data_IF_156743860580
#
_entry.id   IF_156743860580
#
_cell.length_a   1.000
_cell.length_b   1.000
_cell.length_c   1.000
_cell.angle_alpha   90.00
_cell.angle_beta   90.00
_cell.angle_gamma   90.00
#
_symmetry.space_group_name_H-M   'P 1'
#
loop_
_entity.id
_entity.type
_entity.pdbx_description
1 polymer ?
#
# COMPACT_ATOMS: atom_id res chain seq x y z
N UNK A 1 14.68 -14.30 14.27
CA UNK A 1 14.70 -12.96 13.91
C UNK A 1 13.49 -12.45 14.27
N UNK A 2 13.64 -11.10 15.26
CA UNK A 2 13.10 -10.75 15.84
C UNK A 2 12.37 -9.52 15.01
N UNK A 3 10.89 -9.56 15.09
CA UNK A 3 9.79 -8.74 14.24
C UNK A 3 8.83 -7.75 15.27
N UNK A 4 9.04 -6.81 15.28
CA UNK A 4 8.05 -5.42 16.03
C UNK A 4 6.81 -5.38 15.41
N UNK A 5 5.41 -5.48 15.67
CA UNK A 5 4.59 -4.56 14.89
C UNK A 5 4.37 -3.36 15.97
N UNK A 6 4.18 -2.02 15.02
CA UNK A 6 3.99 -1.19 15.59
C UNK A 6 2.42 -0.70 14.91
N UNK A 7 1.46 -0.61 16.27
CA UNK A 7 -0.14 -0.28 15.94
C UNK A 7 -0.15 -1.19 15.11
N UNK A 8 -1.86 -1.16 15.06
CA UNK A 8 -2.91 -2.04 14.89
C UNK A 8 -4.04 -1.13 14.28
N UNK A 9 -3.89 0.01 13.55
CA UNK A 9 -4.48 1.00 12.95
C UNK A 9 -5.09 0.49 12.05
N UNK A 10 -3.63 0.14 11.35
CA UNK A 10 -4.19 -0.85 9.54
C UNK A 10 -4.97 -1.89 9.63
N UNK A 11 -5.96 -2.73 8.85
CA UNK A 11 -6.46 -3.69 9.00
C UNK A 11 -5.14 -4.64 8.70
N UNK A 12 -3.81 -4.55 8.02
CA UNK A 12 -2.85 -5.00 7.43
C UNK A 12 -2.37 -5.70 8.75
N UNK A 13 -2.11 -5.11 9.29
CA UNK A 13 -1.62 -5.49 11.45
C UNK A 13 -1.75 -6.62 11.57
N UNK A 14 -3.02 -7.68 11.79
CA UNK A 14 -3.77 -8.45 11.99
C UNK A 14 -3.17 -10.06 10.99
N UNK A 15 -3.26 -9.55 9.78
CA UNK A 15 -2.70 -10.68 8.82
C UNK A 15 -1.19 -10.40 8.83
N UNK A 16 -0.21 -9.53 8.87
CA UNK A 16 0.87 -9.57 9.33
C UNK A 16 1.79 -10.52 10.30
N UNK A 17 1.07 -9.93 11.77
CA UNK A 17 1.24 -10.67 12.60
C UNK A 17 1.09 -12.31 13.08
N UNK A 18 -0.38 -12.55 12.13
CA UNK A 18 -0.04 -13.96 12.00
C UNK A 18 0.53 -14.79 11.42
N UNK A 19 0.69 -13.95 10.10
CA UNK A 19 1.59 -14.94 8.77
C UNK A 19 3.21 -14.72 9.63
N UNK A 20 3.64 -13.86 10.36
CA UNK A 20 5.13 -13.89 11.08
C UNK A 20 5.05 -15.14 12.07
N UNK A 21 4.00 -14.93 12.92
CA UNK A 21 3.90 -15.61 13.99
C UNK A 21 3.94 -16.98 13.63
N UNK A 22 3.70 -17.08 12.42
CA UNK A 22 3.71 -19.04 11.54
C UNK A 22 4.99 -19.14 11.05
N UNK A 23 5.72 -18.25 10.52
CA UNK A 23 6.76 -18.62 9.93
C UNK A 23 7.89 -19.15 11.31
N UNK A 24 8.86 -19.93 10.72
CA UNK A 24 9.79 -20.97 11.31
C UNK A 24 11.13 -19.65 11.97
N UNK A 25 11.48 -19.38 12.99
CA UNK A 25 12.52 -18.99 13.60
C UNK A 25 12.17 -17.20 13.68
N UNK A 26 10.68 -16.40 13.51
CA UNK A 26 10.49 -15.63 13.69
C UNK A 26 9.59 -15.51 14.94
N UNK A 27 10.07 -13.89 16.12
CA UNK A 27 9.44 -13.84 16.91
C UNK A 27 8.94 -12.84 16.92
N UNK A 28 7.72 -12.73 16.87
CA UNK A 28 6.81 -11.39 17.12
C UNK A 28 6.61 -10.86 18.46
N UNK A 29 7.00 -9.39 18.15
CA UNK A 29 6.13 -8.39 19.14
C UNK A 29 5.24 -7.79 18.26
N UNK A 30 4.59 -7.35 19.44
CA UNK A 30 3.39 -6.68 19.00
C UNK A 30 3.31 -5.21 19.89
N UNK A 31 2.83 -4.05 19.85
CA UNK A 31 2.59 -3.02 20.37
C UNK A 31 1.95 -1.64 19.73
N UNK A 32 0.41 -1.22 20.65
CA UNK A 32 -0.32 -0.21 20.14
C UNK A 32 -1.15 0.40 21.36
N UNK A 33 -0.15 1.30 21.54
CA UNK A 33 -0.50 2.39 22.90
C UNK A 33 -1.63 3.39 22.60
N UNK A 34 -1.82 3.79 20.63
CA UNK A 34 -2.35 4.74 20.20
C UNK A 34 -4.01 3.86 20.11
N UNK A 35 -3.95 2.80 20.51
CA UNK A 35 -5.48 2.49 20.25
C UNK A 35 -6.14 2.70 21.03
N UNK A 36 -5.95 3.57 22.50
CA UNK A 36 -7.54 4.20 23.82
C UNK A 36 -7.62 5.08 22.36
N UNK A 37 -7.32 6.08 21.15
CA UNK A 37 -7.62 6.79 20.69
C UNK A 37 -8.69 6.50 20.11
N UNK A 38 -8.91 5.15 19.59
CA UNK A 38 -9.65 4.46 18.40
C UNK A 38 -10.53 3.34 19.17
N UNK A 39 -11.77 4.47 19.99
CA UNK A 39 -12.86 3.54 20.62
C UNK A 39 -13.40 2.72 19.57
N UNK A 40 -13.99 1.18 20.20
CA UNK A 40 -14.87 0.64 19.57
C UNK A 40 -13.63 -0.19 18.34
N UNK A 41 -12.86 -0.04 18.19
CA UNK A 41 -11.95 -0.83 17.04
C UNK A 41 -11.51 -2.13 17.92
N UNK A 42 -11.17 -3.07 16.85
CA UNK A 42 -10.57 -4.18 17.88
C UNK A 42 -9.00 -4.37 17.87
N UNK A 43 -8.60 -3.96 18.57
CA UNK A 43 -6.75 -3.78 18.70
C UNK A 43 -6.16 -3.82 19.72
N UNK A 44 -5.06 -3.25 20.17
CA UNK A 44 -4.48 -2.76 21.26
C UNK A 44 -3.83 -4.61 22.12
N UNK A 45 -3.77 -5.07 23.31
CA UNK A 45 -3.33 -5.93 23.97
C UNK A 45 -4.60 -6.69 23.32
N UNK A 46 -6.05 -6.97 23.54
CA UNK A 46 -6.51 -7.96 23.28
C UNK A 46 -6.92 -8.85 22.00
N UNK A 47 -5.70 -8.00 20.68
CA UNK A 47 -5.79 -8.11 19.17
C UNK A 47 -4.64 -8.84 19.46
N UNK A 48 -3.88 -8.27 20.00
CA UNK A 48 -2.34 -9.44 20.13
C UNK A 48 -2.53 -10.64 21.07
N UNK A 49 -3.02 -10.58 21.94
CA UNK A 49 -3.73 -12.19 22.60
C UNK A 49 -4.45 -12.86 21.74
N UNK A 50 -5.08 -12.53 21.40
CA UNK A 50 -6.46 -12.95 19.55
C UNK A 50 -4.95 -13.94 18.85
N UNK A 51 -4.54 -13.08 18.79
CA UNK A 51 -3.29 -13.61 17.70
C UNK A 51 -1.92 -14.32 18.23
N UNK A 52 -2.20 -14.34 19.20
CA UNK A 52 -1.13 -15.13 20.12
C UNK A 52 0.30 -14.65 20.19
N UNK A 53 0.28 -13.40 19.82
CA UNK A 53 1.81 -12.53 19.42
C UNK A 53 1.96 -11.92 21.53
N UNK A 54 3.14 -11.50 21.63
CA UNK A 54 3.68 -11.04 22.70
C UNK A 54 3.34 -9.47 22.70
N UNK A 55 3.06 -9.08 23.74
CA UNK A 55 2.16 -7.13 23.56
C UNK A 55 3.40 -7.06 24.46
N UNK A 56 3.72 -5.72 24.01
CA UNK A 56 4.41 -4.85 24.80
C UNK A 56 3.75 -3.27 25.10
N UNK A 57 4.08 -2.23 26.45
CA UNK A 57 3.10 -1.55 27.25
C UNK A 57 3.29 -0.54 26.35
N UNK A 58 4.00 -0.27 25.51
CA UNK A 58 4.35 1.16 24.40
C UNK A 58 5.87 0.74 23.46
N UNK A 59 5.88 1.76 22.15
CA UNK A 59 7.06 1.55 21.67
C UNK A 59 8.10 1.93 21.84
N UNK A 60 8.63 1.88 23.27
CA UNK A 60 10.09 2.66 23.64
C UNK A 60 10.30 1.20 24.26
N UNK A 61 8.92 0.34 24.74
CA UNK A 61 9.43 -0.93 25.24
C UNK A 61 10.00 -2.02 24.18
N UNK A 62 8.70 -2.28 23.38
CA UNK A 62 8.70 -2.85 21.77
C UNK A 62 11.08 -2.64 21.33
N UNK A 63 11.26 -1.31 21.01
CA UNK A 63 12.25 -1.15 20.78
C UNK A 63 13.43 -1.18 21.80
N UNK A 64 13.29 -0.99 23.20
CA UNK A 64 14.17 -1.60 23.95
C UNK A 64 14.33 -3.46 23.69
N UNK A 65 13.60 -3.59 23.04
CA UNK A 65 13.76 -5.55 22.73
C UNK A 65 15.02 -5.74 21.72
N UNK A 66 14.53 -4.44 21.41
CA UNK A 66 15.71 -4.88 19.65
C UNK A 66 15.54 -5.30 18.88
N UNK A 67 14.08 -5.16 17.84
CA UNK A 67 13.87 -5.98 16.84
C UNK A 67 14.66 -6.22 15.98
N UNK A 68 15.16 -6.92 15.29
CA UNK A 68 15.71 -6.76 13.80
C UNK A 68 14.94 -6.00 12.36
N UNK A 69 13.86 -6.05 13.11
CA UNK A 69 12.67 -5.19 11.82
C UNK A 69 11.35 -4.78 12.74
N UNK A 70 10.85 -3.78 12.08
CA UNK A 70 9.75 -3.64 12.59
C UNK A 70 8.45 -3.35 11.36
N UNK A 71 7.59 -3.79 11.52
CA UNK A 71 6.36 -3.39 11.04
C UNK A 71 5.15 -1.96 11.32
N UNK A 72 5.11 -0.90 10.32
CA UNK A 72 4.59 0.22 11.24
C UNK A 72 3.14 0.15 10.34
N UNK A 73 2.21 0.22 11.36
CA UNK A 73 0.59 -0.38 10.46
C UNK A 73 0.05 1.04 11.39
N UNK A 74 0.31 1.83 11.39
CA UNK A 74 -0.21 2.79 12.05
C UNK A 74 -1.44 3.83 10.89
N UNK A 75 -2.08 4.82 11.25
CA UNK A 75 -2.59 5.87 10.93
C UNK A 75 -1.70 6.62 9.53
N UNK A 76 -2.24 7.28 8.59
CA UNK A 76 -0.98 7.73 7.66
C UNK A 76 0.18 8.68 7.98
N UNK A 77 -1.19 9.53 8.74
CA UNK A 77 -0.30 10.71 9.27
C UNK A 77 0.62 10.40 10.66
N UNK A 78 0.73 9.15 11.08
CA UNK A 78 1.53 8.81 11.91
C UNK A 78 2.78 8.28 11.73
N UNK A 79 2.94 7.83 10.42
CA UNK A 79 3.82 6.97 10.25
C UNK A 79 5.11 7.45 10.00
N UNK A 80 5.49 8.77 9.99
CA UNK A 80 6.66 9.29 10.09
C UNK A 80 7.31 9.22 11.42
N UNK A 81 6.65 9.48 12.90
CA UNK A 81 7.19 9.35 14.11
C UNK A 81 7.76 7.93 14.09
N UNK A 82 6.75 7.07 13.51
CA UNK A 82 6.77 5.70 13.92
C UNK A 82 8.11 5.07 13.34
N UNK A 83 8.53 5.49 11.91
CA UNK A 83 9.24 5.04 11.07
C UNK A 83 10.83 5.50 11.92
N UNK A 84 10.87 6.95 12.22
CA UNK A 84 11.84 7.77 12.84
C UNK A 84 12.35 6.97 14.15
N UNK A 85 11.04 6.64 14.96
CA UNK A 85 11.77 5.88 16.13
C UNK A 85 11.88 4.44 15.84
N UNK A 86 11.86 3.91 14.72
CA UNK A 86 12.22 2.07 13.95
C UNK A 86 13.91 2.73 13.77
N UNK A 87 14.02 3.72 13.14
CA UNK A 87 15.31 3.85 12.30
C UNK A 87 16.53 4.19 13.25
N UNK A 88 15.95 5.16 13.86
CA UNK A 88 16.75 5.54 15.32
C UNK A 88 17.04 4.17 16.14
N UNK A 89 16.20 3.30 16.31
CA UNK A 89 16.59 2.28 17.19
C UNK A 89 17.28 1.01 16.41
N UNK A 90 18.07 1.24 15.10
CA UNK A 90 18.67 0.62 13.92
C UNK A 90 17.81 -0.68 13.50
N UNK A 91 16.29 -0.28 13.68
CA UNK A 91 15.61 -1.59 12.90
C UNK A 91 15.50 -1.53 11.59
N UNK A 92 15.30 -2.32 10.86
CA UNK A 92 14.25 -2.22 9.15
C UNK A 92 13.17 -2.21 9.63
N UNK A 93 12.76 -1.22 8.81
CA UNK A 93 11.24 -0.70 8.24
C UNK A 93 10.74 -1.21 7.30
N UNK A 94 9.37 -2.17 7.57
CA UNK A 94 8.01 -1.89 6.50
C UNK A 94 7.11 -1.15 6.81
N UNK A 95 6.49 -0.28 6.01
CA UNK A 95 5.96 0.67 6.40
C UNK A 95 4.56 0.08 5.67
N UNK A 96 3.80 0.60 6.10
CA UNK A 96 2.09 0.62 5.54
C UNK A 96 1.85 1.98 4.55
N UNK A 97 1.09 1.60 3.56
CA UNK A 97 0.96 2.47 2.14
C UNK A 97 0.02 3.36 2.66
N UNK A 98 -0.26 4.72 1.88
CA UNK A 98 0.87 5.13 1.67
C UNK A 98 2.07 5.72 2.36
N UNK A 99 3.00 5.83 1.98
CA UNK A 99 4.21 6.17 2.71
C UNK A 99 4.03 7.39 3.62
N UNK A 100 3.20 8.36 3.32
CA UNK A 100 3.04 9.25 4.65
C UNK A 100 2.09 10.61 3.66
N UNK A 101 1.29 11.45 4.51
CA UNK A 101 0.35 12.56 3.86
C UNK A 101 1.40 13.48 3.50
N UNK A 102 2.34 13.34 3.40
CA UNK A 102 3.18 14.87 2.90
C UNK A 102 4.65 14.30 2.48
N UNK A 103 4.64 14.90 1.85
CA UNK A 103 6.58 14.76 0.89
C UNK A 103 7.32 15.76 1.68
N UNK A 104 7.25 16.13 2.87
CA UNK A 104 7.75 16.32 3.80
C UNK A 104 8.43 15.28 4.59
N UNK A 105 6.89 14.69 5.25
CA UNK A 105 7.35 13.47 5.86
C UNK A 105 7.91 12.21 5.00
N UNK A 106 7.51 12.19 3.96
CA UNK A 106 8.13 11.41 3.43
C UNK A 106 9.60 11.27 3.24
N UNK A 107 9.73 12.66 2.49
CA UNK A 107 11.75 12.58 2.66
C UNK A 107 12.44 12.39 4.11
N UNK A 108 11.77 13.09 5.62
CA UNK A 108 12.26 12.93 6.60
C UNK A 108 12.49 11.49 7.04
N UNK A 109 11.72 10.40 6.63
CA UNK A 109 11.02 8.72 6.81
C UNK A 109 12.46 8.46 6.04
N UNK A 110 12.76 8.28 4.61
CA UNK A 110 13.55 7.64 3.80
C UNK A 110 15.03 8.43 4.30
N UNK A 111 15.08 9.64 4.75
CA UNK A 111 16.36 10.57 5.64
C UNK A 111 16.76 10.09 6.93
N UNK A 112 16.00 9.36 7.31
CA UNK A 112 16.41 9.08 8.50
C UNK A 112 16.64 6.96 8.93
N UNK A 113 16.20 6.56 7.50
CA UNK A 113 15.99 5.22 7.55
C UNK A 113 17.72 5.39 7.05
N UNK A 114 17.89 6.11 5.80
CA UNK A 114 19.02 6.56 5.36
C UNK A 114 20.58 6.80 6.48
N UNK A 115 20.49 7.67 7.04
CA UNK A 115 21.05 7.82 7.98
C UNK A 115 21.42 7.08 9.11
N UNK A 116 20.35 5.76 9.34
CA UNK A 116 20.49 5.47 10.17
C UNK A 116 20.98 3.73 9.35
N UNK A 117 21.28 3.60 8.28
CA UNK A 117 22.03 2.55 7.59
C UNK A 117 20.64 1.30 7.72
N UNK A 118 19.52 1.50 7.75
CA UNK A 118 18.68 0.44 7.81
C UNK A 118 17.53 1.12 6.19
N UNK A 119 17.13 -0.05 5.68
CA UNK A 119 16.15 0.31 5.15
C UNK A 119 14.64 -0.15 5.18
N UNK A 120 13.88 0.52 4.26
CA UNK A 120 12.87 1.15 4.27
C UNK A 120 12.28 0.94 3.30
N UNK A 121 11.04 -0.03 3.48
CA UNK A 121 9.82 -0.80 2.76
C UNK A 121 8.80 0.05 2.83
N UNK A 122 7.71 -0.13 1.42
CA UNK A 122 6.25 0.01 1.40
C UNK A 122 5.65 -0.98 1.30
N UNK A 123 4.44 -1.04 2.14
CA UNK A 123 3.62 -2.58 1.98
C UNK A 123 3.26 -2.36 0.48
N UNK A 124 3.50 -2.96 -0.58
CA UNK A 124 2.99 -2.79 -1.50
C UNK A 124 2.49 -4.47 -1.79
N UNK A 125 1.54 -5.72 -1.38
CA UNK A 125 1.58 -6.77 -1.42
C UNK A 125 1.31 -7.67 -2.76
N UNK A 126 0.61 -6.50 -3.83
CA UNK A 126 0.20 -7.19 -5.41
C UNK A 126 1.53 -6.75 -6.04
N UNK A 127 2.71 -6.42 -6.22
CA UNK A 127 3.58 -6.28 -6.75
C UNK A 127 4.83 -7.37 -6.26
N UNK A 128 4.32 -8.18 -5.79
CA UNK A 128 5.13 -9.52 -5.43
C UNK A 128 4.29 -10.81 -6.18
N UNK A 129 3.09 -10.95 -6.15
CA UNK A 129 2.03 -11.40 -7.18
C UNK A 129 3.32 -12.23 -8.35
N UNK A 130 2.64 -13.63 -8.63
CA UNK A 130 3.56 -14.46 -9.64
C UNK A 130 2.97 -13.71 -10.96
N UNK A 131 1.94 -13.50 -11.52
CA UNK A 131 1.11 -12.91 -11.89
C UNK A 131 1.90 -11.25 -12.69
N UNK A 132 2.34 -10.46 -11.42
CA UNK A 132 3.06 -9.63 -12.21
C UNK A 132 4.54 -9.71 -12.43
N UNK A 133 4.91 -10.28 -12.25
CA UNK A 133 6.25 -11.10 -12.65
C UNK A 133 6.08 -11.75 -14.17
N UNK A 134 5.00 -12.34 -14.33
CA UNK A 134 4.65 -12.78 -16.03
C UNK A 134 4.54 -11.57 -17.15
N UNK A 135 3.69 -10.64 -15.98
CA UNK A 135 3.54 -9.46 -16.83
C UNK A 135 4.69 -8.36 -17.00
N UNK A 136 5.62 -8.73 -16.21
CA UNK A 136 6.90 -8.11 -16.68
C UNK A 136 7.98 -8.22 -17.53
N UNK A 137 7.66 -9.50 -17.58
CA UNK A 137 8.33 -10.50 -18.51
C UNK A 137 7.76 -9.83 -20.03
N UNK A 138 6.03 -9.96 -20.28
CA UNK A 138 6.13 -9.77 -21.55
C UNK A 138 6.36 -8.59 -21.60
N UNK A 139 6.32 -7.21 -20.86
CA UNK A 139 6.14 -5.67 -20.97
C UNK A 139 8.09 -5.64 -21.11
N UNK A 140 8.92 -6.94 -21.18
CA UNK A 140 10.26 -6.67 -21.22
C UNK A 140 10.67 -6.66 -23.15
N UNK A 141 9.53 -7.26 -23.41
CA UNK A 141 9.70 -8.19 -24.83
C UNK A 141 8.51 -8.11 -25.74
N UNK A 142 7.46 -9.10 -25.78
CA UNK A 142 6.60 -9.64 -26.29
C UNK A 142 5.29 -8.43 -26.84
N UNK A 143 5.30 -7.46 -25.86
CA UNK A 143 4.18 -6.12 -25.95
C UNK A 143 4.77 -5.29 -26.69
N UNK A 144 6.24 -5.02 -27.07
CA UNK A 144 6.76 -4.15 -27.71
C UNK A 144 7.04 -3.01 -26.86
N UNK A 145 6.35 -1.82 -27.61
CA UNK A 145 6.43 -0.40 -27.23
C UNK A 145 5.21 0.08 -26.55
N UNK A 146 5.11 0.29 -25.48
CA UNK A 146 3.83 0.68 -24.87
C UNK A 146 3.16 2.11 -25.19
N UNK A 147 1.91 1.87 -25.36
CA UNK A 147 0.64 2.69 -26.21
C UNK A 147 0.05 3.23 -25.11
N UNK A 148 0.05 2.54 -24.35
CA UNK A 148 -1.28 2.94 -22.87
C UNK A 148 -1.16 1.86 -21.95
N UNK A 149 -1.69 2.58 -20.58
CA UNK A 149 -1.79 1.70 -19.61
C UNK A 149 -2.99 2.06 -18.84
N UNK A 150 -4.40 0.81 -18.84
CA UNK A 150 -5.33 1.52 -17.82
C UNK A 150 -5.07 0.31 -16.97
N UNK A 151 -5.61 0.82 -15.67
CA UNK A 151 -5.38 0.65 -14.05
C UNK A 151 -6.82 0.54 -13.75
N UNK A 152 -7.14 -0.05 -12.77
CA UNK A 152 -8.15 0.03 -11.43
C UNK A 152 -7.67 -0.52 -10.32
N UNK A 153 -8.42 0.29 -9.21
CA UNK A 153 -8.31 -0.48 -7.81
C UNK A 153 -9.62 0.65 -7.01
N UNK A 154 -10.56 -0.89 -7.08
CA UNK A 154 -12.17 -0.63 -6.75
C UNK A 154 -11.68 -1.15 -5.04
N UNK A 155 -12.62 -1.00 -3.98
CA UNK A 155 -13.09 -1.54 -2.86
C UNK A 155 -13.72 -0.83 -2.16
N UNK A 156 -14.40 -1.93 -0.95
CA UNK A 156 -15.59 -0.99 -0.53
C UNK A 156 -15.16 0.24 0.73
N UNK A 157 -15.82 0.75 1.52
CA UNK A 157 -15.74 1.21 2.36
C UNK A 157 -14.93 1.22 3.28
N UNK A 158 -13.73 1.39 4.01
CA UNK A 158 -13.15 0.91 5.14
C UNK A 158 -14.10 1.73 6.20
N UNK A 159 -15.04 2.40 6.42
CA UNK A 159 -15.04 3.51 7.67
C UNK A 159 -15.93 2.46 8.78
N UNK A 160 -16.34 1.23 8.56
CA UNK A 160 -16.82 0.81 8.78
C UNK A 160 -16.02 0.27 10.11
N UNK A 161 -15.02 -0.60 9.91
CA UNK A 161 -14.11 -1.38 10.40
C UNK A 161 -12.94 -0.40 11.26
N UNK A 162 -12.81 0.93 10.10
CA UNK A 162 -11.09 1.72 10.73
C UNK A 162 -11.56 3.23 10.16
N UNK A 163 -12.21 3.91 11.56
CA UNK A 163 -12.82 5.47 11.14
C UNK A 163 -11.74 5.96 10.59
N UNK A 164 -10.39 6.03 10.67
CA UNK A 164 -9.30 7.40 10.53
C UNK A 164 -8.82 7.25 9.32
N UNK A 165 -9.61 6.19 8.09
CA UNK A 165 -9.44 6.30 6.90
C UNK A 165 -10.55 7.09 6.05
N UNK A 166 -11.52 7.60 6.51
CA UNK A 166 -12.47 8.83 6.04
C UNK A 166 -12.40 10.24 6.98
N UNK A 167 -11.33 10.26 8.02
CA UNK A 167 -10.54 11.22 8.47
C UNK A 167 -9.22 12.55 7.53
N UNK A 168 -9.64 12.94 6.83
CA UNK A 168 -8.72 13.97 6.02
C UNK A 168 -7.05 14.17 7.18
N UNK A 169 -7.02 14.43 8.20
CA UNK A 169 -6.14 15.09 8.90
C UNK A 169 -5.38 13.51 9.25
N UNK A 170 -5.80 12.35 9.37
CA UNK A 170 -5.31 10.78 9.86
C UNK A 170 -4.74 10.71 8.42
N UNK A 171 -5.72 10.26 7.56
CA UNK A 171 -5.54 9.12 5.92
C UNK A 171 -4.70 10.25 5.24
N UNK A 172 -4.97 11.60 4.85
CA UNK A 172 -4.28 12.34 4.23
C UNK A 172 -5.30 12.66 2.82
N UNK A 173 -6.37 11.84 2.46
CA UNK A 173 -7.61 11.79 1.64
C UNK A 173 -8.35 10.39 1.66
N UNK A 174 -9.28 10.12 0.50
CA UNK A 174 -9.95 8.93 0.58
C UNK A 174 -9.75 8.22 -0.25
N UNK A 175 -10.49 7.95 -1.54
CA UNK A 175 -10.35 6.58 -1.85
C UNK A 175 -8.88 6.87 -3.17
N UNK A 176 -8.68 8.06 -3.41
CA UNK A 176 -7.53 8.67 -4.19
C UNK A 176 -5.87 8.22 -3.56
N UNK A 177 -6.39 8.66 -2.39
CA UNK A 177 -4.70 8.66 -1.63
C UNK A 177 -4.70 6.72 -1.57
N UNK A 178 -5.85 6.43 -1.04
CA UNK A 178 -5.91 4.79 -0.60
C UNK A 178 -5.21 3.86 -2.05
N UNK A 179 -5.58 4.19 -3.02
CA UNK A 179 -6.04 3.43 -4.23
C UNK A 179 -5.16 3.56 -5.35
N UNK A 180 -4.69 5.10 -5.49
CA UNK A 180 -3.80 5.29 -6.59
C UNK A 180 -2.44 4.47 -6.06
N UNK A 181 -1.71 4.53 -5.12
CA UNK A 181 -0.56 4.25 -5.01
C UNK A 181 -0.29 3.04 -5.20
N UNK A 182 -1.35 2.28 -5.46
CA UNK A 182 -1.33 0.34 -5.96
C UNK A 182 -1.43 0.27 -7.34
N UNK A 183 -1.87 1.20 -7.86
CA UNK A 183 -1.79 0.51 -9.49
C UNK A 183 -0.02 1.63 -9.72
N UNK A 184 0.22 2.70 -9.06
CA UNK A 184 1.52 3.72 -9.87
C UNK A 184 2.28 2.68 -9.18
N UNK A 185 2.83 1.31 -7.91
CA UNK A 185 3.41 1.35 -7.57
C UNK A 185 3.65 -0.50 -8.57
N UNK A 186 2.48 -0.32 -9.36
CA UNK A 186 2.51 -1.82 -10.74
C UNK A 186 3.49 -0.81 -12.05
N UNK A 187 3.00 0.25 -11.79
CA UNK A 187 3.88 1.04 -12.87
C UNK A 187 5.33 1.40 -12.83
N UNK A 188 5.83 1.60 -11.51
CA UNK A 188 6.75 1.74 -10.87
C UNK A 188 7.45 0.28 -11.07
N UNK A 189 7.20 -0.51 -10.79
CA UNK A 189 7.50 -2.20 -10.41
C UNK A 189 8.07 -2.67 -12.08
N UNK A 190 7.09 -2.87 -13.26
CA UNK A 190 7.21 -3.06 -14.26
C UNK A 190 8.06 -1.80 -15.09
N UNK A 191 8.39 -0.79 -15.05
CA UNK A 191 9.27 0.26 -15.59
C UNK A 191 9.78 1.05 -14.23
N UNK A 192 10.99 0.83 -13.56
CA UNK A 192 11.28 1.26 -12.61
C UNK A 192 11.91 3.20 -13.19
N UNK A 193 12.73 3.05 -14.74
CA UNK A 193 13.07 4.18 -15.32
C UNK A 193 12.29 4.97 -15.65
N UNK A 194 10.67 4.85 -15.64
CA UNK A 194 9.63 5.78 -15.94
C UNK A 194 9.45 6.67 -15.05
N UNK A 195 8.96 7.93 -15.33
CA UNK A 195 8.63 8.98 -14.41
C UNK A 195 7.05 9.67 -14.95
N UNK A 196 5.98 9.03 -13.86
CA UNK A 196 4.95 10.27 -14.35
C UNK A 196 5.18 12.01 -14.17
N UNK A 197 5.48 12.81 -15.37
CA UNK A 197 5.42 13.65 -15.33
C UNK A 197 3.99 15.04 -15.51
N UNK A 198 3.15 14.75 -15.07
CA UNK A 198 1.85 15.83 -15.19
C UNK A 198 0.44 14.26 -14.83
N UNK A 199 -0.22 14.98 -14.33
CA UNK A 199 -1.80 14.44 -13.46
C UNK A 199 -2.87 15.49 -14.13
N UNK A 200 -4.19 14.75 -14.51
CA UNK A 200 -5.14 15.77 -14.87
C UNK A 200 -6.51 14.73 -13.91
N UNK A 201 -6.87 15.21 -12.37
CA UNK A 201 -7.42 14.14 -12.26
C UNK A 201 -8.93 14.79 -11.89
N UNK A 202 -10.25 13.83 -11.50
CA UNK A 202 -11.76 14.22 -11.12
C UNK A 202 -11.67 13.47 -10.09
N UNK A 203 -13.01 14.16 -8.99
CA UNK A 203 -13.35 12.83 -7.54
C UNK A 203 -14.53 14.05 -7.38
N UNK A 204 -15.28 12.53 -6.28
CA UNK A 204 -16.51 12.84 -5.80
C UNK A 204 -16.84 12.22 -5.07
N UNK A 205 -17.57 12.51 -4.20
CA UNK A 205 -18.59 11.44 -3.17
C UNK A 205 -19.43 11.16 -3.22
N UNK A 206 -19.73 10.90 -3.87
CA UNK A 206 -21.46 10.51 -4.77
C UNK A 206 -21.86 8.77 -4.12
N UNK A 207 -20.90 8.26 -3.85
CA UNK A 207 -21.10 7.18 -3.26
C UNK A 207 -21.68 7.14 -1.98
N UNK A 208 -20.74 7.74 -1.29
CA UNK A 208 -20.87 7.63 0.37
C UNK A 208 -20.90 9.45 0.75
N UNK A 209 -21.65 10.39 0.41
CA UNK A 209 -22.13 11.85 0.68
C UNK A 209 -21.91 12.01 2.49
N UNK A 210 -21.89 10.71 2.97
CA UNK A 210 -21.56 11.33 4.63
C UNK A 210 -20.15 11.32 5.23
N UNK A 211 -19.21 10.83 4.17
CA UNK A 211 -17.63 10.68 4.79
C UNK A 211 -17.05 12.26 4.12
N UNK A 212 -16.13 12.48 4.69
CA UNK A 212 -15.71 13.92 4.45
C UNK A 212 -14.58 13.48 3.42
N UNK A 213 -13.89 12.92 3.20
CA UNK A 213 -13.62 12.40 1.92
C UNK A 213 -13.91 12.22 0.85
N UNK A 214 -13.02 12.09 -0.12
CA UNK A 214 -13.45 11.63 -1.58
C UNK A 214 -13.95 10.26 -1.57
N UNK A 215 -14.51 9.56 -2.32
CA UNK A 215 -15.22 7.96 -2.34
C UNK A 215 -14.65 6.93 -3.97
N UNK A 216 -14.73 8.37 -4.62
CA UNK A 216 -13.95 8.05 -6.23
C UNK A 216 -13.89 9.03 -7.06
N UNK A 217 -12.60 8.94 -7.94
CA UNK A 217 -12.08 9.19 -8.71
C UNK A 217 -11.35 8.65 -9.96
N UNK A 218 -11.28 9.80 -10.67
CA UNK A 218 -10.16 9.04 -12.11
C UNK A 218 -9.23 9.92 -12.22
N UNK A 219 -7.60 9.39 -12.44
CA UNK A 219 -6.62 9.81 -13.04
C UNK A 219 -6.00 9.64 -14.30
N UNK A 220 -5.83 10.73 -14.96
CA UNK A 220 -5.02 10.68 -16.75
C UNK A 220 -3.75 11.21 -16.21
N UNK A 221 -3.00 10.10 -16.40
CA UNK A 221 -1.33 10.62 -16.21
C UNK A 221 -0.97 10.67 -17.37
N UNK A 222 0.44 11.72 -17.73
CA UNK A 222 1.80 11.55 -18.64
C UNK A 222 2.87 10.56 -18.43
N UNK A 223 2.74 8.98 -18.34
CA UNK A 223 4.02 8.54 -18.24
C UNK A 223 5.48 8.65 -19.36
N UNK A 224 6.13 9.47 -18.66
CA UNK A 224 7.67 9.41 -19.56
C UNK A 224 8.26 8.06 -19.38
N UNK A 225 8.13 7.25 -20.75
CA UNK A 225 8.75 5.97 -21.01
C UNK A 225 9.69 5.71 -21.94
N UNK A 226 10.79 5.77 -21.88
CA UNK A 226 12.01 5.16 -23.19
C UNK A 226 12.02 6.49 -24.10
N UNK A 227 11.54 7.94 -23.62
CA UNK A 227 11.46 9.15 -24.27
C UNK A 227 10.38 9.24 -25.21
N UNK A 228 9.14 8.56 -24.96
CA UNK A 228 7.64 8.69 -25.40
C UNK A 228 7.06 9.18 -23.54
N UNK A 229 5.95 9.70 -24.14
CA UNK A 229 4.54 10.10 -23.12
C UNK A 229 3.50 8.86 -23.77
N UNK A 230 3.25 8.23 -22.69
CA UNK A 230 2.41 6.99 -22.58
C UNK A 230 1.09 7.65 -21.48
N UNK A 231 0.61 7.42 -22.37
CA UNK A 231 -1.05 7.39 -21.23
C UNK A 231 -1.23 6.79 -20.50
N UNK A 232 -1.64 6.92 -18.90
CA UNK A 232 -1.92 6.44 -18.20
C UNK A 232 -3.46 6.41 -17.33
N UNK A 233 -4.17 5.74 -17.53
CA UNK A 233 -5.67 6.48 -16.49
C UNK A 233 -5.86 5.16 -15.42
N UNK A 234 -5.86 5.71 -14.47
CA UNK A 234 -6.73 5.05 -13.23
C UNK A 234 -7.68 5.48 -12.91
N UNK A 235 -9.01 4.66 -12.21
CA UNK A 235 -10.04 4.64 -11.57
C UNK A 235 -9.42 3.72 -10.35
N UNK A 236 -9.60 5.26 -9.32
CA UNK A 236 -9.63 4.77 -8.22
C UNK A 236 -11.03 4.84 -7.11
N UNK A 237 -11.55 3.92 -6.52
CA UNK A 237 -12.72 4.04 -5.84
C UNK A 237 -13.37 3.19 -4.42
N UNK A 238 -13.91 3.31 -3.69
CA UNK A 238 -14.94 2.91 -2.55
C UNK A 238 -16.19 2.18 -2.92
N UNK A 239 -15.95 1.71 -4.42
CA UNK A 239 -17.34 1.43 -4.88
C UNK A 239 -17.67 0.54 -5.19
N UNK A 240 -16.81 -0.60 -4.70
CA UNK A 240 -17.98 -2.28 -3.97
C UNK A 240 -18.68 -2.07 -2.82
N UNK A 241 -20.20 -2.32 -2.85
CA UNK A 241 -20.95 -2.50 -1.55
C UNK A 241 -20.59 -3.58 -0.59
N UNK A 242 -21.45 -3.35 0.14
CA UNK A 242 -20.85 -4.07 2.04
C UNK A 242 -20.79 -6.01 1.42
N UNK A 243 -21.58 -6.06 0.86
CA UNK A 243 -22.25 -7.36 0.10
C UNK A 243 -21.51 -8.05 -0.91
N UNK A 244 -20.59 -6.95 -1.62
CA UNK A 244 -19.72 -7.31 -3.01
C UNK A 244 -18.54 -8.76 -2.40
N UNK A 245 -18.52 -9.93 -3.20
CA UNK A 245 -17.61 -11.09 -2.74
C UNK A 245 -16.26 -11.00 -2.47
N UNK A 246 -15.85 -9.65 -2.38
CA UNK A 246 -14.05 -9.30 -2.13
C UNK A 246 -14.25 -7.85 -1.67
N UNK A 247 -13.61 -7.57 -0.93
CA UNK A 247 -13.40 -6.42 -0.18
C UNK A 247 -12.88 -5.69 -1.48
N UNK A 248 -11.68 -5.98 -1.97
CA UNK A 248 -11.51 -4.74 -3.21
C UNK A 248 -11.06 -5.44 -4.32
N UNK A 249 -10.36 -5.23 -5.04
CA UNK A 249 -9.78 -5.91 -6.38
C UNK A 249 -8.63 -4.46 -7.10
N UNK A 250 -7.87 -5.44 -8.49
CA UNK A 250 -7.16 -4.57 -8.67
C UNK A 250 -6.83 -4.76 -10.35
N UNK A 251 -6.70 -3.92 -11.13
CA UNK A 251 -6.57 -5.22 -12.18
C UNK A 251 -5.34 -3.83 -13.43
N UNK A 252 -4.87 -4.52 -14.14
CA UNK A 252 -3.87 -3.39 -15.33
C UNK A 252 -3.91 -4.01 -16.87
N UNK A 253 -5.01 -3.05 -17.52
CA UNK A 253 -4.30 -3.09 -19.23
C UNK A 253 -3.19 -2.53 -19.64
N UNK A 254 -2.22 -3.31 -20.38
CA UNK A 254 -1.28 -3.02 -20.64
C UNK A 254 -1.24 -2.96 -22.55
N UNK A 255 -1.49 -1.75 -23.19
CA UNK A 255 -1.66 -1.90 -24.54
C UNK A 255 0.18 -1.76 -25.05
N UNK A 256 0.98 -2.33 -26.42
CA UNK A 256 1.80 -2.53 -26.97
C UNK A 256 1.86 -2.65 -28.18
N UNK A 257 2.78 -2.27 -28.47
CA UNK A 257 2.45 -2.50 -30.38
C UNK A 257 2.82 -3.41 -30.57
N UNK A 258 3.15 -4.72 -30.09
CA UNK A 258 3.01 -6.34 -30.19
C UNK A 258 1.52 -7.06 -29.80
N UNK A 259 0.92 -6.70 -28.40
CA UNK A 259 -0.14 -6.99 -28.23
C UNK A 259 -0.39 -6.29 -27.35
N UNK A 260 -1.71 -6.72 -26.16
CA UNK A 260 -2.44 -5.95 -25.42
C UNK A 260 -2.24 -7.55 -24.33
N UNK A 261 -1.89 -6.92 -23.13
CA UNK A 261 -2.26 -7.75 -21.96
C UNK A 261 -2.81 -6.81 -20.98
N UNK A 262 -3.51 -8.25 -20.07
CA UNK A 262 -4.78 -8.13 -18.84
C UNK A 262 -4.08 -8.86 -18.02
N UNK A 263 -3.93 -7.96 -16.54
CA UNK A 263 -3.57 -8.69 -15.51
C UNK A 263 -4.96 -8.52 -14.53
N UNK A 264 -4.90 -9.39 -13.91
CA UNK A 264 -5.98 -9.22 -12.61
C UNK A 264 -5.26 -10.11 -11.53
N UNK A 265 -4.71 -9.86 -10.66
CA UNK A 265 -3.72 -10.60 -9.22
C UNK A 265 -4.75 -11.61 -9.14
N UNK A 266 -6.07 -11.21 -8.37
CA UNK A 266 -7.30 -11.81 -7.84
C UNK A 266 -8.20 -13.06 -8.51
N UNK A 267 -7.73 -13.38 -9.97
CA UNK A 267 -8.11 -13.79 -10.64
C UNK A 267 -8.52 -15.33 -10.23
N UNK A 268 -7.50 -15.76 -9.19
CA UNK A 268 -7.05 -16.92 -8.76
C UNK A 268 -8.20 -17.34 -7.88
N UNK A 269 -9.69 -17.60 -8.25
CA UNK A 269 -10.82 -17.91 -7.07
C UNK A 269 -11.80 -18.73 -7.86
N UNK A 270 -12.25 -19.52 -6.91
CA UNK A 270 -13.74 -20.38 -6.87
C UNK A 270 -14.94 -19.69 -6.74
N UNK A 271 -15.63 -18.94 -7.60
CA UNK A 271 -16.95 -18.41 -7.37
C UNK A 271 -17.97 -19.34 -6.94
N UNK A 272 -18.66 -18.94 -5.81
CA UNK A 272 -20.55 -20.15 -5.40
C UNK A 272 -21.38 -19.14 -4.92
N UNK A 273 -22.13 -19.56 -4.16
CA UNK A 273 -22.97 -19.22 -2.97
C UNK A 273 -22.72 -20.39 -1.80
N UNK A 274 -22.36 -19.38 -0.70
CA UNK A 274 -22.15 -20.30 0.64
C UNK A 274 -23.73 -19.81 1.44
N UNK A 275 -24.30 -20.86 1.46
CA UNK A 275 -25.08 -20.91 2.37
C UNK A 275 -25.27 -20.37 4.08
N UNK A 276 -23.70 -20.69 4.22
CA UNK A 276 -23.50 -19.88 5.83
C UNK A 276 -23.35 -18.23 5.97
N UNK A 277 -22.52 -18.08 4.34
CA UNK A 277 -22.94 -16.75 4.42
C UNK A 277 -24.07 -15.69 3.82
N UNK A 278 -24.81 -16.44 3.11
CA UNK A 278 -26.27 -16.30 2.72
C UNK A 278 -26.25 -15.49 1.32
N UNK A 279 -24.83 -15.48 0.49
CA UNK A 279 -24.99 -14.74 -0.46
C UNK A 279 -23.55 -14.87 -1.02
N UNK A 280 -22.78 -14.21 -2.27
CA UNK A 280 -22.07 -14.54 -3.36
C UNK A 280 -20.93 -15.24 -2.70
N UNK A 281 -19.88 -15.84 -2.82
CA UNK A 281 -18.91 -15.99 -2.35
C UNK A 281 -17.68 -16.35 -3.48
N UNK A 282 -16.52 -15.57 -3.40
CA UNK A 282 -15.58 -16.01 -4.08
C UNK A 282 -14.10 -16.47 -3.04
N UNK A 283 -13.62 -17.59 -2.85
CA UNK A 283 -12.64 -18.41 -2.32
C UNK A 283 -11.61 -18.40 -3.24
N UNK A 284 -10.43 -17.43 -2.85
CA UNK A 284 -9.12 -17.10 -3.38
C UNK A 284 -8.61 -18.57 -3.01
N UNK A 285 -7.78 -18.59 -4.21
CA UNK A 285 -6.38 -19.91 -4.20
C UNK A 285 -5.27 -19.04 -4.78
N UNK A 286 -4.03 -19.42 -4.60
CA UNK A 286 -2.71 -18.76 -5.12
C UNK A 286 -1.92 -18.78 -4.01
N UNK A 287 -1.00 -18.19 -4.13
CA UNK A 287 -0.30 -17.52 -3.10
C UNK A 287 -0.64 -16.13 -2.30
N UNK A 288 -0.52 -16.13 -1.21
CA UNK A 288 -0.84 -15.55 -0.05
C UNK A 288 0.06 -13.94 -0.33
N UNK A 289 -0.22 -12.85 -0.68
CA UNK A 289 0.55 -11.88 -1.28
C UNK A 289 1.24 -11.32 -0.07
N UNK A 290 0.75 -11.07 0.69
CA UNK A 290 1.00 -10.97 2.33
C UNK A 290 2.27 -11.34 2.86
N UNK A 291 1.92 -12.81 3.07
CA UNK A 291 3.11 -13.64 3.19
C UNK A 291 4.68 -13.59 2.05
N UNK A 292 4.28 -13.47 0.81
CA UNK A 292 5.44 -13.01 -0.10
C UNK A 292 6.11 -11.12 -0.15
N UNK A 293 5.35 -10.59 0.29
CA UNK A 293 5.33 -9.08 0.99
C UNK A 293 6.64 -9.57 2.16
N UNK A 294 6.01 -10.44 3.36
CA UNK A 294 7.03 -10.50 4.37
C UNK A 294 8.09 -11.38 4.05
N UNK A 295 8.04 -12.14 3.79
CA UNK A 295 9.42 -13.13 3.02
C UNK A 295 10.28 -12.19 2.09
N UNK A 296 10.04 -11.52 1.23
CA UNK A 296 11.02 -10.15 0.68
C UNK A 296 11.48 -9.26 1.68
N UNK A 297 10.61 -8.64 2.33
CA UNK A 297 11.33 -7.88 3.75
C UNK A 297 11.97 -8.10 4.46
N UNK A 298 11.89 -9.82 5.35
CA UNK A 298 12.78 -10.15 5.72
C UNK A 298 13.93 -10.61 5.71
N UNK A 299 14.08 -10.90 4.13
CA UNK A 299 15.21 -11.46 3.63
C UNK A 299 16.12 -10.18 3.71
N UNK A 300 15.40 -8.98 2.98
CA UNK A 300 16.43 -7.52 3.06
C UNK A 300 16.43 -7.12 4.09
N UNK A 301 15.68 -7.49 5.43
CA UNK A 301 15.92 -7.15 6.60
C UNK A 301 17.44 -8.47 7.29
N UNK A 302 17.85 -9.23 6.35
CA UNK A 302 19.01 -10.20 6.57
C UNK A 302 20.30 -9.83 5.32
N UNK A 303 20.04 -8.72 4.70
CA UNK A 303 20.81 -8.25 4.18
C UNK A 303 20.53 -8.52 3.05
N UNK A 304 19.99 -9.14 1.95
CA UNK A 304 19.94 -9.82 0.85
C UNK A 304 19.23 -8.39 -0.21
N UNK A 305 19.89 -8.71 -0.93
CA UNK A 305 19.36 -7.83 -2.34
C UNK A 305 17.74 -8.39 -2.97
N UNK A 306 17.50 -7.63 -2.67
CA UNK A 306 16.02 -8.22 -3.48
C UNK A 306 14.97 -6.79 -3.81
N UNK A 307 14.51 -6.74 -4.92
CA UNK A 307 13.84 -5.52 -5.55
C UNK A 307 12.49 -5.57 -4.88
N UNK A 308 12.64 -4.54 -3.81
CA UNK A 308 11.30 -4.07 -2.96
C UNK A 308 11.20 -2.40 -3.21
N UNK A 309 9.61 -2.03 -3.11
CA UNK A 309 9.39 -0.71 -3.31
C UNK A 309 10.14 -0.03 -1.78
N UNK A 310 10.97 0.67 -2.44
CA UNK A 310 11.97 1.53 -1.34
C UNK A 310 11.03 2.70 -0.75
N UNK A 311 11.61 3.24 0.01
CA UNK A 311 10.88 4.82 0.58
C UNK A 311 11.10 5.93 -0.89
N UNK A 312 11.94 5.82 -1.69
CA UNK A 312 11.68 6.39 -3.15
C UNK A 312 10.88 6.09 -4.05
N UNK A 313 10.40 5.05 -3.99
CA UNK A 313 8.99 4.83 -4.71
C UNK A 313 7.86 4.94 -4.12
N UNK A 314 7.86 4.87 -2.73
CA UNK A 314 6.40 5.42 -1.99
C UNK A 314 6.56 7.11 -1.95
N UNK A 315 8.29 7.41 -1.86
CA UNK A 315 7.78 8.61 -2.38
C UNK A 315 7.58 9.48 -3.43
N UNK A 316 7.83 9.15 -4.79
CA UNK A 316 7.32 9.19 -6.60
C UNK A 316 6.23 9.27 -6.19
N UNK A 317 5.25 7.78 -6.02
CA UNK A 317 3.92 7.75 -5.49
C UNK A 317 2.89 8.32 -4.86
N UNK A 318 3.54 8.84 -3.56
CA UNK A 318 2.88 10.22 -2.86
C UNK A 318 2.94 11.24 -3.59
N UNK A 319 3.96 11.62 -4.46
CA UNK A 319 4.10 13.07 -5.24
C UNK A 319 2.67 13.18 -6.01
N UNK A 320 2.52 12.02 -7.11
CA UNK A 320 1.48 12.04 -8.21
C UNK A 320 -0.10 12.09 -7.66
N UNK A 321 -0.10 11.14 -5.85
CA UNK A 321 -1.59 11.42 -5.10
C UNK A 321 -1.29 12.62 -5.05
N UNK A 322 -0.57 13.92 -4.35
CA UNK A 322 -0.47 15.04 -4.00
C UNK A 322 -1.21 16.00 -5.11
N UNK A 323 -0.27 15.62 -6.28
CA UNK A 323 -0.42 16.41 -7.86
C UNK A 323 -2.09 16.00 -8.40
N UNK A 324 -2.81 14.78 -8.10
CA UNK A 324 -3.77 14.95 -8.19
C UNK A 324 -5.03 15.69 -7.69
N UNK A 325 -4.97 15.36 -6.10
CA UNK A 325 -5.64 16.53 -5.06
C UNK A 325 -5.06 17.95 -5.51
N UNK A 326 -4.39 18.18 -5.76
CA UNK A 326 -4.46 19.53 -6.76
C UNK A 326 -4.93 20.22 -7.99
N UNK A 327 -4.86 18.67 -8.62
CA UNK A 327 -5.43 19.06 -10.60
C UNK A 327 -7.18 18.78 -9.86
N UNK A 328 -7.60 18.13 -8.78
CA UNK A 328 -9.33 18.08 -8.41
C UNK A 328 -9.18 19.62 -7.76
N UNK A 329 -8.66 20.03 -7.07
CA UNK A 329 -9.34 21.50 -6.47
C UNK A 329 -8.49 22.64 -7.43
N UNK A 330 -8.07 22.66 -8.80
CA UNK A 330 -7.80 23.43 -9.50
C UNK A 330 -8.81 23.35 -10.82
N UNK A 331 -8.95 21.77 -11.51
CA UNK A 331 -9.95 21.45 -12.56
C UNK A 331 -8.95 21.69 -13.27
N UNK A 332 -7.31 21.50 -13.51
CA UNK A 332 -6.37 21.56 -14.31
C UNK A 332 -5.32 20.28 -14.15
N UNK A 333 -4.64 20.33 -15.11
CA UNK A 333 -3.44 19.52 -15.13
C UNK A 333 -2.55 19.81 -14.30
N UNK A 334 -1.78 19.44 -13.65
CA UNK A 334 -0.82 19.28 -12.64
C UNK A 334 0.60 18.82 -13.00
N UNK A 335 1.85 19.44 -13.17
CA UNK A 335 3.47 18.90 -13.33
C UNK A 335 3.45 18.16 -12.06
N UNK A 336 4.04 16.48 -12.03
CA UNK A 336 4.35 16.17 -11.23
C UNK A 336 6.03 16.48 -10.25
N UNK A 337 6.04 17.10 -9.61
CA UNK A 337 7.88 17.48 -8.81
C UNK A 337 7.91 16.52 -7.24
N UNK A 338 8.96 16.01 -7.71
CA UNK A 338 9.39 15.15 -6.46
C UNK A 338 11.06 15.14 -6.36
N UNK A 339 10.86 16.39 -6.83
CA UNK A 339 13.04 15.88 -6.41
C UNK A 339 13.32 16.18 -4.82
N UNK A 340 14.26 15.46 -4.43
CA UNK A 340 15.01 15.17 -2.94
C UNK A 340 16.02 16.41 -3.61
N UNK A 341 15.24 17.54 -3.13
CA UNK A 341 16.65 18.50 -2.81
C UNK A 341 16.49 18.97 -1.37
#
# INVERSE_FOLDING_TARGET
MRVGVMSFAHLHAASYARLLAAMPGVEVLATDPDHARRPGEFGGAALAEALGVAYLADYAALLAARPDAVIVCAENAAHRRLVELAAAAGAHVLCEKPIATTLADARAMTGACAAAGVQLMIAHPVRFSPAVAELRELTAGALGEIVSIVGTNNGRLPHGERAWFVDPAAAGGGALTDHLVHVLDLVDCLWPDSRVSSVYAVANRLLHPEVAVETGGVAALRLELGGRDVPVVIDASWSRPDDFATWGGLTLRVIGSGGIAELDPFAGRIGGHLNSAGNAAWISYGPELDALLLDSFLRVAAGETVAVPDGMAGTRNLAVVLAAYESVRTGQPVEVTWTLR
#
